data_IF_555339219965
#
_entry.id   IF_555339219965
#
_cell.length_a   1.000
_cell.length_b   1.000
_cell.length_c   1.000
_cell.angle_alpha   90.00
_cell.angle_beta   90.00
_cell.angle_gamma   90.00
#
_symmetry.space_group_name_H-M   'P 1'
#
loop_
_entity.id
_entity.type
_entity.pdbx_description
1 polymer ?
#
# COMPACT_ATOMS: atom_id res chain seq x y z
N UNK A 1 -21.43 -1.58 -58.82
CA UNK A 1 -19.74 -1.56 -58.35
C UNK A 1 -19.78 -2.43 -57.18
N UNK A 2 -19.92 -3.04 -56.88
CA UNK A 2 -19.51 -3.53 -55.22
C UNK A 2 -19.67 -5.12 -54.98
N UNK A 3 -20.18 -5.90 -56.12
CA UNK A 3 -20.30 -7.36 -56.24
C UNK A 3 -18.81 -7.79 -56.17
N UNK A 4 -18.11 -7.21 -56.66
CA UNK A 4 -16.92 -7.99 -57.11
C UNK A 4 -15.60 -8.00 -56.19
N UNK A 5 -15.66 -6.71 -55.06
CA UNK A 5 -14.51 -6.70 -53.98
C UNK A 5 -15.34 -7.41 -53.11
N UNK A 6 -16.31 -8.29 -52.99
CA UNK A 6 -16.64 -9.12 -52.07
C UNK A 6 -16.16 -10.77 -52.11
N UNK A 7 -16.14 -10.98 -53.67
CA UNK A 7 -15.59 -11.99 -54.21
C UNK A 7 -13.82 -12.06 -54.07
N UNK A 8 -13.19 -11.31 -54.21
CA UNK A 8 -11.72 -11.52 -53.92
C UNK A 8 -11.53 -11.18 -52.59
N UNK A 9 -12.22 -10.70 -51.65
CA UNK A 9 -11.93 -10.73 -50.31
C UNK A 9 -12.06 -12.18 -49.72
N UNK A 10 -13.04 -13.10 -49.92
CA UNK A 10 -13.03 -14.43 -49.98
C UNK A 10 -12.33 -15.38 -50.28
N UNK A 11 -11.52 -15.37 -51.72
CA UNK A 11 -10.78 -16.17 -52.04
C UNK A 11 -9.46 -15.87 -51.03
N UNK A 12 -9.15 -14.35 -50.93
CA UNK A 12 -7.49 -14.29 -50.23
C UNK A 12 -7.79 -14.67 -49.15
N UNK A 13 -9.00 -14.66 -48.45
CA UNK A 13 -8.75 -15.56 -47.40
C UNK A 13 -8.61 -16.69 -46.56
N UNK A 14 -9.53 -17.18 -47.56
CA UNK A 14 -9.26 -19.16 -48.44
C UNK A 14 -7.98 -19.74 -48.80
N UNK A 15 -7.31 -18.11 -49.38
CA UNK A 15 -5.86 -18.96 -49.91
C UNK A 15 -5.08 -18.70 -48.47
N UNK A 16 -5.11 -18.09 -47.50
CA UNK A 16 -4.79 -17.69 -46.03
C UNK A 16 -4.43 -18.60 -44.92
N UNK A 17 -5.82 -19.37 -45.31
CA UNK A 17 -6.29 -20.37 -44.33
C UNK A 17 -5.26 -21.79 -44.90
N UNK A 18 -5.22 -21.93 -46.38
CA UNK A 18 -4.62 -22.68 -47.09
C UNK A 18 -3.15 -22.96 -47.02
N UNK A 19 -2.68 -21.73 -46.88
CA UNK A 19 -0.96 -21.19 -46.35
C UNK A 19 -0.62 -22.16 -45.28
N UNK A 20 -1.60 -21.64 -44.12
CA UNK A 20 -1.37 -22.01 -42.78
C UNK A 20 -1.44 -23.03 -42.18
N UNK A 21 -2.54 -24.14 -42.93
CA UNK A 21 -2.27 -25.54 -42.82
C UNK A 21 -1.15 -26.18 -44.22
N UNK A 22 -0.46 -25.92 -45.25
CA UNK A 22 0.84 -26.33 -45.18
C UNK A 22 1.85 -26.25 -44.63
N UNK A 23 2.14 -25.42 -44.09
CA UNK A 23 3.23 -24.64 -43.41
C UNK A 23 3.39 -25.55 -42.02
N UNK A 24 2.29 -25.96 -41.97
CA UNK A 24 2.95 -26.78 -40.51
C UNK A 24 2.32 -28.62 -40.66
N UNK A 25 2.96 -29.29 -41.84
CA UNK A 25 2.93 -30.29 -42.57
C UNK A 25 4.47 -30.78 -43.00
N UNK A 26 5.13 -30.02 -42.76
CA UNK A 26 6.59 -30.74 -43.20
C UNK A 26 7.60 -30.40 -41.71
N UNK A 27 7.79 -31.15 -41.01
CA UNK A 27 8.85 -32.19 -40.50
C UNK A 27 8.62 -33.36 -39.64
N UNK A 28 8.21 -34.15 -40.73
CA UNK A 28 8.25 -35.64 -39.91
C UNK A 28 8.64 -36.50 -41.73
N UNK A 29 10.14 -36.65 -41.96
CA UNK A 29 10.62 -37.82 -42.72
C UNK A 29 11.74 -38.25 -42.19
N UNK A 30 11.82 -39.58 -41.47
CA UNK A 30 12.32 -40.88 -41.61
C UNK A 30 14.10 -40.53 -41.55
N UNK A 31 14.64 -40.81 -40.71
CA UNK A 31 16.09 -40.89 -40.36
C UNK A 31 16.30 -41.22 -39.26
N UNK A 32 15.24 -42.13 -38.10
CA UNK A 32 16.00 -42.71 -36.66
C UNK A 32 15.10 -43.77 -36.24
N UNK A 33 15.05 -44.75 -37.05
CA UNK A 33 14.83 -45.93 -37.07
C UNK A 33 15.65 -47.27 -36.72
N UNK A 34 16.75 -46.90 -36.22
CA UNK A 34 17.94 -47.93 -35.61
C UNK A 34 18.68 -47.77 -34.76
N UNK A 35 17.91 -46.44 -33.40
CA UNK A 35 18.75 -46.76 -32.74
C UNK A 35 17.49 -47.37 -31.31
N UNK A 36 16.69 -47.99 -31.74
CA UNK A 36 15.13 -48.10 -30.62
C UNK A 36 15.24 -49.53 -29.89
N UNK A 37 16.28 -50.64 -29.61
CA UNK A 37 16.05 -51.78 -29.20
C UNK A 37 16.89 -51.70 -27.93
N UNK A 38 17.96 -50.76 -27.61
CA UNK A 38 18.56 -50.60 -26.58
C UNK A 38 18.11 -49.64 -25.50
N UNK A 39 17.06 -48.92 -25.87
CA UNK A 39 16.70 -47.79 -24.73
C UNK A 39 15.54 -48.44 -24.04
N UNK A 40 14.75 -48.64 -24.39
CA UNK A 40 13.36 -49.24 -23.91
C UNK A 40 13.22 -50.29 -22.45
N UNK A 41 13.93 -50.61 -21.79
CA UNK A 41 14.10 -50.94 -20.36
C UNK A 41 14.40 -49.83 -19.55
N UNK A 42 15.12 -48.73 -19.87
CA UNK A 42 15.31 -47.41 -18.84
C UNK A 42 14.65 -46.55 -18.61
N UNK A 43 13.61 -46.48 -19.59
CA UNK A 43 12.35 -45.46 -19.70
C UNK A 43 10.83 -45.38 -18.73
N UNK A 44 10.73 -47.07 -18.58
CA UNK A 44 9.62 -47.29 -17.85
C UNK A 44 9.51 -47.13 -16.11
N UNK A 45 11.23 -47.49 -15.92
CA UNK A 45 11.19 -47.15 -14.20
C UNK A 45 11.44 -45.79 -13.89
N UNK A 46 11.69 -44.49 -15.19
CA UNK A 46 11.70 -43.27 -14.85
C UNK A 46 10.09 -42.45 -15.38
N UNK A 47 9.24 -43.23 -15.80
CA UNK A 47 8.09 -42.70 -15.97
C UNK A 47 6.42 -42.61 -15.17
N UNK A 48 7.12 -44.02 -13.98
CA UNK A 48 6.36 -44.68 -12.58
C UNK A 48 6.53 -43.52 -11.63
N UNK A 49 8.22 -43.04 -12.12
CA UNK A 49 8.82 -42.46 -10.33
C UNK A 49 8.03 -40.83 -10.84
N UNK A 50 7.90 -40.17 -12.33
CA UNK A 50 7.35 -38.97 -12.81
C UNK A 50 5.76 -38.81 -12.72
N UNK A 51 5.34 -40.06 -12.71
CA UNK A 51 3.46 -40.07 -12.14
C UNK A 51 3.11 -40.07 -10.97
N UNK A 52 3.80 -40.77 -9.98
CA UNK A 52 3.63 -40.21 -8.85
C UNK A 52 4.54 -39.27 -8.46
N UNK A 53 5.49 -38.57 -8.53
CA UNK A 53 5.69 -37.02 -8.43
C UNK A 53 4.86 -36.12 -9.11
N UNK A 54 4.37 -36.71 -9.88
CA UNK A 54 3.10 -35.61 -10.04
C UNK A 54 1.78 -35.58 -9.12
N UNK A 55 1.57 -36.64 -8.97
CA UNK A 55 0.67 -37.22 -8.25
C UNK A 55 0.44 -36.60 -6.79
N UNK A 56 1.86 -36.42 -6.12
CA UNK A 56 2.32 -36.04 -5.16
C UNK A 56 2.47 -34.43 -4.99
N UNK A 57 2.52 -33.88 -6.20
CA UNK A 57 2.87 -32.42 -5.88
C UNK A 57 1.34 -31.88 -6.37
N UNK A 58 0.17 -32.73 -6.35
CA UNK A 58 -1.03 -31.69 -6.07
C UNK A 58 -1.16 -31.10 -4.64
N UNK A 59 -0.29 -31.40 -3.94
CA UNK A 59 -0.56 -30.79 -2.29
C UNK A 59 0.63 -30.48 -1.69
N UNK A 60 1.81 -29.97 -2.64
CA UNK A 60 2.95 -28.91 -2.04
C UNK A 60 1.80 -27.87 -1.63
N UNK A 61 1.73 -27.72 -0.64
CA UNK A 61 1.74 -25.78 -0.09
C UNK A 61 2.72 -24.83 -0.67
N UNK A 62 2.75 -24.31 -1.60
CA UNK A 62 3.88 -23.30 -1.71
C UNK A 62 3.73 -21.99 -0.41
N UNK A 63 4.11 -22.34 0.64
CA UNK A 63 3.93 -21.12 1.82
C UNK A 63 5.40 -21.03 1.81
N UNK A 64 6.60 -20.99 1.48
CA UNK A 64 7.74 -21.15 2.27
C UNK A 64 8.40 -20.12 1.33
N UNK A 65 8.08 -19.35 0.19
CA UNK A 65 9.25 -17.87 -0.49
C UNK A 65 8.75 -16.92 -0.69
N UNK A 66 7.51 -16.69 -0.32
CA UNK A 66 6.98 -14.90 -0.15
C UNK A 66 6.94 -14.35 0.98
N UNK A 67 7.81 -13.39 1.07
CA UNK A 67 8.18 -12.82 2.35
C UNK A 67 7.62 -11.69 2.34
N UNK A 68 6.57 -11.30 1.54
CA UNK A 68 5.60 -10.25 2.06
C UNK A 68 4.70 -10.06 0.81
N UNK A 69 2.91 -10.63 1.27
CA UNK A 69 1.70 -10.85 0.73
C UNK A 69 1.40 -9.66 1.20
N UNK A 70 0.89 -8.64 0.41
CA UNK A 70 -0.41 -7.29 0.58
C UNK A 70 -1.40 -8.34 0.84
N UNK A 71 -2.32 -8.96 2.00
CA UNK A 71 -3.27 -9.31 1.73
C UNK A 71 -4.80 -7.96 2.20
N UNK A 72 -5.75 -8.50 1.30
CA UNK A 72 -6.76 -7.33 1.25
C UNK A 72 -8.34 -8.02 1.55
N UNK A 73 -8.74 -7.85 2.63
CA UNK A 73 -10.07 -7.94 2.81
C UNK A 73 -11.49 -7.28 2.05
N UNK A 74 -12.66 -7.48 1.74
CA UNK A 74 -13.55 -7.24 1.60
C UNK A 74 -14.03 -6.19 2.41
N UNK A 75 -14.22 -4.69 2.55
CA UNK A 75 -14.71 -4.03 3.05
C UNK A 75 -16.26 -3.25 2.91
N UNK A 76 -16.58 -3.18 1.80
CA UNK A 76 -17.68 -2.80 1.57
C UNK A 76 -18.05 -2.64 -0.22
N UNK A 77 -19.00 -2.55 -0.72
CA UNK A 77 -19.70 -2.33 -2.33
C UNK A 77 -20.70 -0.91 -2.22
N UNK A 78 -20.57 -0.57 -3.62
CA UNK A 78 -21.81 0.14 -4.06
C UNK A 78 -22.25 -0.07 -5.67
N UNK A 79 -23.16 0.14 -5.89
CA UNK A 79 -23.89 0.10 -7.23
C UNK A 79 -23.49 1.62 -8.09
N UNK A 80 -23.04 1.46 -9.00
CA UNK A 80 -23.10 3.12 -10.10
C UNK A 80 -24.13 3.19 -10.82
N UNK A 81 -25.00 2.20 -11.61
CA UNK A 81 -26.27 2.34 -12.21
C UNK A 81 -27.79 2.33 -12.04
N UNK A 82 -27.68 1.60 -10.47
CA UNK A 82 -29.18 1.02 -10.36
C UNK A 82 -28.74 0.57 -8.77
N UNK A 83 -29.57 0.75 -8.15
CA UNK A 83 -29.95 0.78 -6.77
C UNK A 83 -29.66 -1.02 -6.30
N UNK A 84 -30.22 -1.75 -7.64
CA UNK A 84 -29.89 -3.16 -7.26
C UNK A 84 -28.58 -3.73 -6.48
N UNK A 85 -28.88 -4.90 -5.61
CA UNK A 85 -27.88 -5.02 -4.31
C UNK A 85 -27.25 -5.91 -4.45
N UNK A 86 -25.72 -5.16 -4.92
CA UNK A 86 -23.99 -5.62 -5.21
C UNK A 86 -24.61 -6.58 -4.35
N UNK A 87 -23.73 -7.68 -4.89
CA UNK A 87 -23.80 -9.21 -3.68
C UNK A 87 -22.36 -8.83 -3.04
N UNK A 88 -23.12 -8.52 -1.74
CA UNK A 88 -21.77 -8.63 -0.83
C UNK A 88 -21.13 -9.85 -0.60
N UNK A 89 -22.02 -11.00 -0.40
CA UNK A 89 -21.65 -12.14 0.47
C UNK A 89 -20.97 -13.02 -1.04
N UNK A 90 -20.93 -12.41 -1.93
CA UNK A 90 -19.76 -13.20 -2.84
C UNK A 90 -18.40 -12.51 -3.08
N UNK A 91 -18.04 -11.76 -2.09
CA UNK A 91 -16.56 -11.26 -1.27
C UNK A 91 -16.77 -11.26 0.00
N UNK A 92 -17.74 -11.60 0.90
CA UNK A 92 -17.28 -11.51 2.50
C UNK A 92 -16.11 -12.29 2.39
N UNK A 93 -15.77 -13.84 2.38
CA UNK A 93 -14.91 -14.56 2.51
C UNK A 93 -13.78 -14.43 1.70
N UNK A 94 -13.67 -13.59 0.26
CA UNK A 94 -12.65 -13.49 -0.08
C UNK A 94 -11.20 -12.69 0.17
N UNK A 95 -10.60 -13.47 0.37
CA UNK A 95 -8.91 -13.27 0.79
C UNK A 95 -8.19 -12.95 -0.57
N UNK A 96 -7.47 -11.98 -0.87
CA UNK A 96 -6.98 -11.32 -1.97
C UNK A 96 -5.51 -11.15 -2.04
N UNK A 97 -4.80 -11.66 -2.33
CA UNK A 97 -3.33 -11.68 -2.28
C UNK A 97 -2.66 -11.01 -3.17
N UNK A 98 -1.57 -10.53 -3.07
CA UNK A 98 -1.08 -9.96 -4.70
C UNK A 98 0.39 -10.38 -4.36
N UNK A 99 1.21 -10.94 -5.30
CA UNK A 99 2.63 -11.25 -4.67
C UNK A 99 3.82 -11.14 -6.24
N UNK A 100 4.04 -9.74 -6.55
CA UNK A 100 4.99 -9.49 -7.59
C UNK A 100 3.49 -9.48 -8.72
N UNK A 101 3.66 -10.19 -9.91
CA UNK A 101 2.64 -10.46 -10.39
C UNK A 101 1.27 -11.20 -10.60
N UNK A 102 1.86 -11.94 -9.29
CA UNK A 102 0.87 -12.91 -9.66
C UNK A 102 -0.37 -12.81 -8.51
N UNK A 103 -1.41 -13.36 -8.70
CA UNK A 103 -2.95 -12.90 -8.00
C UNK A 103 -3.15 -14.36 -6.86
N UNK A 104 -3.40 -14.17 -5.97
CA UNK A 104 -3.65 -15.82 -5.02
C UNK A 104 -5.69 -15.01 -4.64
N UNK A 105 -6.36 -16.21 -4.60
CA UNK A 105 -7.51 -15.56 -3.91
C UNK A 105 -7.87 -16.91 -2.80
N UNK A 106 -8.09 -16.65 -1.48
CA UNK A 106 -8.29 -18.16 -0.45
C UNK A 106 -6.90 -18.76 -0.76
N UNK A 107 -5.79 -18.46 -0.92
CA UNK A 107 -4.73 -18.94 -1.08
C UNK A 107 -4.39 -19.98 -2.26
N UNK A 108 -4.96 -19.80 -2.87
CA UNK A 108 -5.14 -20.47 -4.41
C UNK A 108 -4.58 -19.05 -5.73
N UNK A 109 -3.69 -19.88 -6.25
CA UNK A 109 -2.96 -19.11 -7.23
C UNK A 109 -4.27 -19.33 -8.21
N UNK A 110 -4.29 -18.20 -8.91
CA UNK A 110 -5.25 -17.73 -10.14
C UNK A 110 -4.69 -17.22 -11.61
N UNK A 111 -4.28 -16.39 -11.55
CA UNK A 111 -3.33 -16.11 -12.65
C UNK A 111 -2.27 -14.78 -12.27
N UNK A 112 -1.85 -14.54 -13.72
CA UNK A 112 -0.36 -13.52 -13.69
C UNK A 112 -1.11 -12.36 -13.85
N UNK A 113 -0.99 -11.06 -13.75
CA UNK A 113 -1.60 -9.75 -13.97
C UNK A 113 -0.17 -8.70 -14.73
N UNK A 114 -0.77 -8.00 -15.30
CA UNK A 114 0.18 -7.14 -15.88
C UNK A 114 0.05 -5.54 -14.64
N UNK A 115 1.15 -4.94 -14.21
CA UNK A 115 0.84 -4.10 -13.47
C UNK A 115 0.99 -2.23 -14.54
N UNK A 116 0.92 -1.22 -13.99
CA UNK A 116 0.97 0.23 -14.62
C UNK A 116 0.25 0.92 -13.97
N UNK A 117 0.37 2.51 -14.02
CA UNK A 117 -0.63 3.47 -13.84
C UNK A 117 -1.26 4.08 -15.23
N UNK A 118 -2.28 4.75 -14.58
CA UNK A 118 -3.59 5.53 -15.08
C UNK A 118 -3.51 7.31 -14.42
N UNK A 119 -3.93 7.75 -15.88
CA UNK A 119 -4.71 8.96 -14.89
C UNK A 119 -6.08 8.97 -14.21
N UNK A 120 -6.32 9.17 -13.40
CA UNK A 120 -7.95 8.92 -12.71
C UNK A 120 -9.01 9.44 -13.53
N UNK A 121 -9.27 10.46 -14.18
CA UNK A 121 -9.88 11.25 -14.95
C UNK A 121 -10.47 9.79 -15.97
N UNK A 122 -9.55 8.75 -16.46
CA UNK A 122 -9.84 7.49 -17.17
C UNK A 122 -10.75 6.81 -16.80
N UNK A 123 -10.24 6.21 -14.91
CA UNK A 123 -11.51 5.12 -14.21
C UNK A 123 -12.88 6.00 -14.41
N UNK A 124 -12.96 7.10 -14.29
CA UNK A 124 -14.51 7.65 -14.53
C UNK A 124 -15.00 6.92 -15.90
N UNK A 125 -14.42 7.69 -17.29
CA UNK A 125 -14.27 7.46 -18.34
C UNK A 125 -14.84 5.88 -18.40
N UNK A 126 -14.14 5.31 -18.01
CA UNK A 126 -13.91 3.60 -18.43
C UNK A 126 -15.13 2.95 -17.45
N UNK A 127 -14.86 3.33 -16.27
CA UNK A 127 -15.34 2.22 -15.29
C UNK A 127 -16.83 2.72 -14.37
N UNK A 128 -16.99 3.98 -14.74
CA UNK A 128 -17.72 5.08 -13.83
C UNK A 128 -17.81 5.00 -12.30
N UNK A 129 -16.20 5.20 -12.26
CA UNK A 129 -16.06 5.67 -10.81
C UNK A 129 -15.30 7.22 -10.66
N UNK A 130 -16.17 8.14 -10.49
CA UNK A 130 -16.13 9.19 -10.20
C UNK A 130 -14.87 9.76 -8.85
N UNK A 131 -14.47 10.28 -8.77
CA UNK A 131 -13.92 11.22 -6.95
C UNK A 131 -15.07 11.36 -6.36
N UNK A 132 -16.50 11.88 -6.57
CA UNK A 132 -17.38 12.06 -5.73
C UNK A 132 -17.95 10.90 -5.22
N UNK A 133 -18.06 9.59 -6.20
CA UNK A 133 -18.74 8.72 -5.85
C UNK A 133 -17.77 8.00 -4.72
N UNK A 134 -16.58 7.82 -5.03
CA UNK A 134 -15.85 7.07 -4.41
C UNK A 134 -15.40 7.71 -3.03
N UNK A 135 -15.59 9.73 -2.96
CA UNK A 135 -15.66 10.01 -1.23
C UNK A 135 -16.73 9.64 -0.47
N UNK A 136 -17.75 9.61 -1.57
CA UNK A 136 -19.35 9.67 -0.76
C UNK A 136 -19.72 7.51 -0.06
N UNK A 137 -19.42 7.01 -0.88
CA UNK A 137 -19.85 5.94 -0.70
C UNK A 137 -18.79 4.98 0.34
N UNK A 138 -17.14 5.31 0.23
CA UNK A 138 -16.20 4.93 0.63
C UNK A 138 -15.32 5.70 1.60
N UNK A 139 -15.46 6.81 1.03
CA UNK A 139 -14.31 8.00 2.11
C UNK A 139 -13.26 7.60 1.72
N UNK A 140 -13.12 7.47 0.27
CA UNK A 140 -11.69 7.25 -0.25
C UNK A 140 -11.52 8.20 -1.46
N UNK A 141 -10.42 9.34 -1.23
CA UNK A 141 -9.84 10.23 -2.38
C UNK A 141 -9.31 9.81 -3.51
N UNK A 142 -9.62 9.93 -4.57
CA UNK A 142 -8.92 9.67 -5.91
C UNK A 142 -7.88 10.92 -6.10
N UNK A 143 -6.77 9.98 -6.03
CA UNK A 143 -5.11 10.72 -6.35
C UNK A 143 -5.42 10.91 -8.24
N UNK A 144 -4.61 12.15 -8.26
CA UNK A 144 -4.56 12.33 -9.99
C UNK A 144 -3.95 11.19 -10.59
N UNK A 145 -3.56 10.22 -10.25
CA UNK A 145 -2.60 9.02 -10.83
C UNK A 145 -3.48 7.76 -9.76
N UNK A 146 -3.58 6.68 -10.84
CA UNK A 146 -3.57 5.60 -10.05
C UNK A 146 -3.19 4.24 -10.30
N UNK A 147 -2.43 3.21 -9.93
CA UNK A 147 -1.90 2.24 -9.62
C UNK A 147 -3.13 1.14 -10.32
N UNK A 148 -2.78 0.16 -11.06
CA UNK A 148 -3.54 -1.10 -11.37
C UNK A 148 -2.93 -2.05 -11.66
N UNK A 149 -4.22 -3.38 -11.61
CA UNK A 149 -3.55 -4.42 -12.06
C UNK A 149 -4.44 -4.90 -13.34
N UNK A 150 -4.04 -5.54 -14.03
CA UNK A 150 -5.12 -6.05 -15.38
C UNK A 150 -5.04 -7.56 -15.01
N UNK A 151 -5.99 -8.47 -15.51
CA UNK A 151 -5.99 -10.07 -16.05
C UNK A 151 -5.37 -10.02 -17.65
N UNK A 152 -4.65 -10.67 -17.91
CA UNK A 152 -3.85 -10.33 -19.30
C UNK A 152 -4.69 -11.86 -20.01
N UNK A 153 -5.40 -12.54 -19.26
CA UNK A 153 -6.64 -13.51 -19.72
C UNK A 153 -8.05 -13.30 -19.65
N UNK A 154 -8.48 -12.17 -19.23
CA UNK A 154 -9.88 -11.17 -19.73
C UNK A 154 -10.35 -12.08 -20.81
N UNK A 155 -11.51 -12.19 -20.57
CA UNK A 155 -12.61 -12.95 -21.70
C UNK A 155 -12.04 -14.47 -21.69
N UNK A 156 -11.10 -15.15 -21.10
CA UNK A 156 -10.57 -16.64 -21.36
C UNK A 156 -11.28 -17.47 -19.84
N UNK A 157 -12.51 -18.30 -20.74
CA UNK A 157 -13.48 -18.63 -19.75
C UNK A 157 -12.28 -19.58 -19.22
N UNK A 158 -11.22 -19.96 -19.00
CA UNK A 158 -10.24 -21.00 -17.98
C UNK A 158 -9.18 -20.20 -17.28
N UNK A 159 -9.41 -19.00 -16.91
CA UNK A 159 -8.56 -17.80 -15.98
C UNK A 159 -9.79 -17.73 -15.02
N UNK A 160 -9.22 -18.22 -13.92
CA UNK A 160 -9.73 -18.43 -12.06
C UNK A 160 -10.09 -16.68 -12.21
N UNK A 161 -9.26 -15.98 -12.38
CA UNK A 161 -9.75 -14.59 -12.46
C UNK A 161 -10.69 -13.65 -12.72
N UNK A 162 -10.83 -14.53 -14.30
CA UNK A 162 -12.35 -13.83 -15.03
C UNK A 162 -13.00 -13.64 -14.24
N UNK A 163 -13.58 -14.66 -13.29
CA UNK A 163 -14.56 -14.38 -12.45
C UNK A 163 -14.79 -13.57 -11.47
N UNK A 164 -13.79 -12.79 -11.25
CA UNK A 164 -13.42 -11.46 -10.09
C UNK A 164 -13.39 -10.49 -10.54
N UNK A 165 -12.46 -10.26 -11.20
CA UNK A 165 -12.75 -8.74 -12.16
C UNK A 165 -11.19 -8.99 -13.20
N UNK A 166 -11.59 -8.00 -13.96
CA UNK A 166 -10.63 -7.39 -15.21
C UNK A 166 -9.58 -6.96 -14.99
N UNK A 167 -9.92 -5.18 -14.31
CA UNK A 167 -9.02 -4.54 -13.54
C UNK A 167 -9.02 -4.43 -12.57
N UNK A 168 -8.28 -3.79 -11.47
CA UNK A 168 -8.44 -3.68 -10.44
C UNK A 168 -7.46 -2.81 -10.26
N UNK A 169 -7.97 -1.72 -9.03
CA UNK A 169 -7.57 0.02 -8.72
C UNK A 169 -6.72 0.08 -7.32
N UNK A 170 -5.54 0.10 -7.27
CA UNK A 170 -5.07 0.98 -6.10
C UNK A 170 -5.46 2.34 -5.30
N UNK A 171 -5.94 2.57 -4.60
CA UNK A 171 -5.82 3.61 -4.20
C UNK A 171 -5.49 4.07 -2.49
N UNK A 172 -4.61 4.22 -2.32
CA UNK A 172 -3.71 3.94 -0.78
C UNK A 172 -3.87 3.03 -0.19
N UNK A 173 -4.74 2.70 0.85
CA UNK A 173 -4.94 1.12 1.59
C UNK A 173 -6.07 0.61 1.28
N UNK A 174 -6.36 1.29 -0.39
CA UNK A 174 -7.58 0.31 -0.73
C UNK A 174 -7.49 -0.33 -2.40
N UNK A 175 -7.95 -1.61 -2.67
CA UNK A 175 -8.03 -2.17 -3.83
C UNK A 175 -9.75 -1.74 -4.59
N UNK A 176 -9.73 -0.88 -5.43
CA UNK A 176 -11.26 -1.62 -5.71
C UNK A 176 -11.40 -1.80 -7.52
N UNK A 177 -12.38 -2.23 -7.38
CA UNK A 177 -12.87 -3.00 -9.03
C UNK A 177 -14.07 -2.92 -9.62
N UNK A 178 -14.56 -3.05 -10.83
CA UNK A 178 -16.00 -2.74 -11.44
C UNK A 178 -16.27 -4.16 -11.91
N UNK A 179 -17.26 -4.99 -11.25
CA UNK A 179 -18.29 -6.41 -12.05
C UNK A 179 -19.87 -5.80 -11.84
N UNK A 180 -20.12 -5.96 -13.19
CA UNK A 180 -21.60 -5.86 -13.15
C UNK A 180 -22.68 -4.71 -12.51
N UNK A 181 -21.81 -3.36 -13.01
CA UNK A 181 -22.35 -2.11 -12.22
C UNK A 181 -21.73 -2.16 -10.95
N UNK A 182 -21.40 -2.66 -10.19
CA UNK A 182 -20.79 -2.54 -8.98
C UNK A 182 -19.56 -2.59 -8.42
N UNK A 183 -19.10 -1.44 -7.82
CA UNK A 183 -17.52 -1.18 -7.07
C UNK A 183 -17.59 -2.11 -6.23
N UNK A 184 -16.91 -3.07 -6.01
CA UNK A 184 -15.98 -3.43 -4.72
C UNK A 184 -15.16 -2.89 -4.28
N UNK A 185 -15.01 -2.68 -2.66
CA UNK A 185 -13.81 -2.06 -2.20
C UNK A 185 -13.03 -3.08 -1.19
N UNK A 186 -11.61 -3.33 -1.29
CA UNK A 186 -11.29 -4.24 -0.30
C UNK A 186 -9.95 -2.81 0.28
N UNK A 187 -9.86 -3.77 1.56
CA UNK A 187 -8.79 -2.75 2.43
C UNK A 187 -8.09 -3.97 2.81
N UNK A 188 -6.40 -3.28 2.77
CA UNK A 188 -5.61 -3.85 3.39
C UNK A 188 -5.47 -4.25 4.70
N UNK A 189 -4.99 -5.81 4.96
CA UNK A 189 -4.93 -5.98 6.24
C UNK A 189 -4.34 -5.94 6.99
N UNK A 190 -2.57 -5.69 6.02
CA UNK A 190 -1.25 -5.74 6.46
C UNK A 190 -1.03 -3.83 6.93
N UNK A 191 -2.33 -3.05 6.42
CA UNK A 191 -2.55 -1.97 7.13
C UNK A 191 -3.70 -2.62 8.00
N UNK A 192 -2.69 -3.42 8.68
CA UNK A 192 -3.30 -3.37 10.40
C UNK A 192 -2.90 -1.72 10.38
N UNK A 193 -3.54 -0.69 10.73
CA UNK A 193 -2.97 0.74 11.63
C UNK A 193 -2.00 -0.01 12.13
N UNK A 194 -1.12 0.46 12.06
CA UNK A 194 0.11 -0.04 13.20
C UNK A 194 -0.22 1.17 14.59
N UNK A 195 -1.21 0.96 14.97
CA UNK A 195 -1.94 0.96 16.07
C UNK A 195 -2.75 0.01 17.32
N UNK A 196 -2.15 -1.19 16.35
CA UNK A 196 -2.28 -2.36 17.58
C UNK A 196 -1.68 -2.49 18.64
N UNK A 197 -0.49 -2.00 19.29
CA UNK A 197 -0.33 -2.17 20.31
C UNK A 197 0.38 -0.86 21.06
N UNK A 198 0.15 0.03 19.88
CA UNK A 198 1.06 1.57 20.36
C UNK A 198 -0.12 2.31 21.74
N UNK A 199 0.64 2.15 22.75
CA UNK A 199 0.08 2.49 24.35
C UNK A 199 -0.61 4.02 23.83
N UNK A 200 -1.50 4.51 24.37
CA UNK A 200 -2.22 5.48 24.03
C UNK A 200 -1.22 6.43 25.48
N UNK A 201 -0.66 7.08 25.89
CA UNK A 201 -0.54 8.03 26.73
C UNK A 201 -1.81 9.25 27.15
N UNK A 202 -2.08 9.49 28.39
CA UNK A 202 -2.69 10.36 29.03
C UNK A 202 -2.17 11.85 28.89
N UNK A 203 -3.84 12.74 28.59
CA UNK A 203 -3.23 13.95 28.52
C UNK A 203 -3.79 14.30 30.07
N UNK A 204 -3.43 16.04 30.45
CA UNK A 204 -2.20 16.37 29.72
C UNK A 204 -1.16 15.87 30.48
N UNK A 205 -0.37 16.68 29.21
CA UNK A 205 1.11 15.91 29.52
C UNK A 205 2.17 17.06 28.99
N UNK A 206 3.47 17.15 29.50
CA UNK A 206 4.53 18.07 29.47
C UNK A 206 5.55 17.98 29.31
N UNK A 207 6.47 18.42 28.92
CA UNK A 207 8.03 18.29 28.67
C UNK A 207 8.46 17.53 30.31
N UNK A 208 8.37 17.84 31.49
CA UNK A 208 8.64 17.27 32.60
C UNK A 208 8.04 16.01 33.14
N UNK A 209 6.40 15.98 32.36
CA UNK A 209 5.84 14.34 32.93
C UNK A 209 6.47 13.31 31.56
N UNK A 210 6.64 13.86 30.25
CA UNK A 210 6.84 12.58 29.68
C UNK A 210 8.47 11.95 29.90
N UNK A 211 9.12 12.24 30.25
CA UNK A 211 10.30 12.14 30.73
C UNK A 211 10.48 10.78 31.11
N UNK A 212 9.16 10.26 32.10
CA UNK A 212 9.15 9.20 32.82
C UNK A 212 8.19 8.31 32.39
N UNK A 213 7.78 8.33 30.81
CA UNK A 213 7.15 7.36 29.99
C UNK A 213 7.88 6.74 29.03
N UNK A 214 7.85 5.38 29.10
CA UNK A 214 8.57 4.90 28.12
C UNK A 214 8.02 5.10 26.68
N UNK A 215 8.73 5.52 25.76
CA UNK A 215 8.41 5.35 24.34
C UNK A 215 7.68 4.28 23.47
N UNK A 216 6.97 4.51 22.54
CA UNK A 216 6.41 3.63 21.47
C UNK A 216 7.31 3.15 20.32
N UNK A 217 7.27 2.21 19.76
CA UNK A 217 8.33 1.96 18.92
C UNK A 217 7.04 2.33 17.60
N UNK A 218 7.40 3.23 16.51
CA UNK A 218 6.36 3.63 15.74
C UNK A 218 6.66 3.09 14.17
N UNK A 219 5.74 3.17 13.23
CA UNK A 219 5.81 3.01 11.99
C UNK A 219 6.99 3.60 10.83
N UNK A 220 7.75 3.08 10.30
CA UNK A 220 9.42 3.01 10.23
C UNK A 220 8.77 3.82 8.49
N UNK A 221 7.45 3.41 7.97
CA UNK A 221 7.22 3.85 6.82
C UNK A 221 6.60 5.32 6.82
N UNK A 222 5.78 6.02 7.77
CA UNK A 222 5.50 6.83 8.22
C UNK A 222 6.33 8.26 8.66
N UNK A 223 7.44 7.86 10.01
CA UNK A 223 8.42 8.69 10.35
C UNK A 223 9.90 8.01 10.27
N UNK A 224 9.84 7.71 8.74
CA UNK A 224 11.11 7.17 8.54
C UNK A 224 12.60 8.36 8.62
N UNK A 225 12.23 9.30 8.74
CA UNK A 225 12.90 11.10 8.87
C UNK A 225 13.30 11.08 10.10
N UNK A 226 12.58 10.11 11.36
CA UNK A 226 13.12 10.13 12.91
C UNK A 226 13.53 8.83 13.11
N UNK A 227 13.97 8.50 12.45
CA UNK A 227 14.54 6.85 12.32
C UNK A 227 15.86 6.80 12.97
N UNK A 228 16.73 7.87 12.49
CA UNK A 228 18.30 7.62 13.08
C UNK A 228 19.32 6.56 12.25
N UNK A 229 18.57 5.83 11.50
CA UNK A 229 19.49 4.16 11.49
C UNK A 229 18.82 3.36 12.08
N UNK A 230 18.02 3.64 13.56
CA UNK A 230 17.18 3.07 14.18
C UNK A 230 15.52 2.64 13.53
N UNK A 231 14.37 2.32 14.57
CA UNK A 231 13.61 2.32 14.31
C UNK A 231 12.82 3.59 15.22
N UNK A 232 11.61 4.38 14.36
CA UNK A 232 11.49 5.85 14.91
C UNK A 232 10.54 5.50 16.23
N UNK A 233 10.92 6.47 17.59
CA UNK A 233 10.24 5.92 18.73
C UNK A 233 9.19 7.79 18.49
N UNK A 234 8.09 7.13 19.80
CA UNK A 234 7.54 8.29 20.26
C UNK A 234 6.41 8.06 20.83
N UNK A 235 5.43 8.81 20.87
CA UNK A 235 4.03 8.58 21.29
C UNK A 235 2.90 9.12 20.98
N UNK A 236 1.91 7.53 20.97
CA UNK A 236 0.33 8.27 20.52
C UNK A 236 -0.14 8.95 22.14
N UNK A 237 -0.72 10.35 21.31
CA UNK A 237 -1.89 10.98 22.43
C UNK A 237 -3.16 10.79 22.11
N UNK A 238 -3.82 10.06 21.46
CA UNK A 238 -4.72 9.85 20.56
C UNK A 238 -5.14 10.55 19.42
N UNK A 239 -6.65 11.06 18.81
CA UNK A 239 -6.95 11.51 17.88
C UNK A 239 -7.61 12.37 18.66
N UNK A 240 -7.51 13.84 17.58
CA UNK A 240 -8.35 14.95 17.54
C UNK A 240 -8.78 15.15 16.25
N UNK A 241 -10.22 15.13 16.53
CA UNK A 241 -11.52 14.79 15.49
C UNK A 241 -10.90 13.69 14.63
N UNK A 242 -10.57 13.62 13.25
CA UNK A 242 -10.25 12.72 12.35
C UNK A 242 -8.60 12.58 12.37
N UNK A 243 -7.97 12.98 13.12
CA UNK A 243 -6.74 13.46 12.81
C UNK A 243 -5.72 12.26 14.52
N UNK A 244 -5.02 11.46 14.09
CA UNK A 244 -4.36 10.65 14.99
C UNK A 244 -2.78 11.85 14.82
N UNK A 245 -2.59 11.93 16.66
CA UNK A 245 -1.72 13.04 17.14
C UNK A 245 -0.45 12.40 17.96
N UNK A 246 0.40 12.17 17.15
CA UNK A 246 1.72 11.63 17.66
C UNK A 246 2.96 13.04 18.81
N UNK A 247 4.17 12.83 19.21
CA UNK A 247 4.90 12.87 19.52
C UNK A 247 6.09 12.08 19.01
N UNK A 248 6.93 12.72 18.21
CA UNK A 248 7.89 11.61 17.44
C UNK A 248 9.44 12.45 17.89
N UNK A 249 10.05 11.72 19.10
CA UNK A 249 11.76 11.79 18.88
C UNK A 249 12.24 11.58 18.08
N UNK A 250 13.32 12.52 17.64
CA UNK A 250 14.49 12.22 16.87
C UNK A 250 15.74 12.24 18.23
N UNK A 251 16.30 11.23 17.87
CA UNK A 251 17.85 11.73 19.22
C UNK A 251 19.01 11.41 18.19
N UNK A 252 19.13 11.86 17.34
CA UNK A 252 19.99 11.94 16.29
C UNK A 252 20.48 13.38 15.99
N UNK A 253 21.83 13.24 16.09
CA UNK A 253 22.77 14.76 15.90
C UNK A 253 23.14 15.12 17.02
N UNK A 254 23.64 16.46 16.73
CA UNK A 254 24.06 17.17 18.20
C UNK A 254 23.28 17.85 19.19
N UNK A 255 21.95 17.59 18.90
CA UNK A 255 20.97 18.43 19.34
C UNK A 255 19.76 17.42 19.34
N UNK A 256 19.17 16.61 19.95
CA UNK A 256 17.73 16.05 20.51
C UNK A 256 16.79 16.24 20.23
N UNK A 257 15.55 16.49 19.57
CA UNK A 257 14.30 17.20 19.61
C UNK A 257 12.75 16.37 19.60
N UNK A 258 11.93 17.01 20.01
CA UNK A 258 10.54 16.79 19.60
C UNK A 258 9.76 17.42 18.87
N UNK A 259 9.08 16.40 17.95
CA UNK A 259 8.11 17.16 16.94
C UNK A 259 6.71 16.27 17.83
N UNK A 260 5.41 17.28 17.54
CA UNK A 260 4.16 17.26 17.32
C UNK A 260 4.17 17.10 15.99
N UNK A 261 3.47 15.96 15.56
CA UNK A 261 3.09 15.44 14.61
C UNK A 261 1.59 15.24 14.41
N UNK A 262 0.69 15.80 13.18
CA UNK A 262 -0.67 14.63 13.23
C UNK A 262 -0.50 14.07 12.17
N UNK A 263 -1.55 12.65 11.96
CA UNK A 263 -1.68 11.72 10.96
C UNK A 263 -2.96 11.66 10.36
N UNK A 264 -3.33 11.73 9.38
CA UNK A 264 -4.83 11.17 8.72
C UNK A 264 -4.35 9.97 6.98
N UNK A 265 -4.71 9.04 7.36
CA UNK A 265 -4.83 8.15 6.37
C UNK A 265 -3.21 7.55 6.02
N UNK A 266 -2.54 7.73 7.11
CA UNK A 266 -1.00 7.10 6.97
C UNK A 266 -0.28 7.96 6.17
N UNK A 267 -0.57 9.13 5.71
CA UNK A 267 0.04 10.49 5.74
C UNK A 267 0.26 11.70 6.94
N UNK A 268 1.65 12.17 7.33
CA UNK A 268 1.71 13.42 8.13
C UNK A 268 0.99 14.33 7.43
N UNK A 269 0.36 15.20 8.21
CA UNK A 269 -0.42 15.97 7.85
C UNK A 269 0.08 17.78 7.88
N UNK A 270 0.65 17.21 9.58
CA UNK A 270 1.64 18.68 9.83
C UNK A 270 2.13 18.24 10.79
N UNK A 271 3.17 19.22 11.36
CA UNK A 271 4.38 18.81 12.05
C UNK A 271 4.75 20.13 12.87
N UNK A 272 5.18 20.19 13.91
CA UNK A 272 5.63 21.17 14.73
C UNK A 272 6.80 21.06 15.81
N UNK A 273 8.23 21.87 15.89
CA UNK A 273 8.92 21.14 17.38
C UNK A 273 8.49 22.09 18.40
N UNK A 274 8.41 20.77 19.66
CA UNK A 274 7.65 21.07 20.46
C UNK A 274 8.68 21.03 21.47
N UNK A 275 9.60 20.59 21.85
CA UNK A 275 10.74 20.21 22.29
C UNK A 275 12.44 19.84 21.94
N UNK A 276 13.13 20.46 22.63
CA UNK A 276 14.66 20.25 22.19
C UNK A 276 15.44 21.77 22.58
N UNK A 277 16.71 20.75 22.77
CA UNK A 277 17.91 22.08 23.42
C UNK A 277 18.58 22.47 22.59
N UNK A 278 19.66 23.11 22.39
CA UNK A 278 20.52 23.71 21.56
C UNK A 278 22.07 25.04 21.89
N UNK A 279 22.92 25.05 21.62
CA UNK A 279 23.58 26.01 22.24
C UNK A 279 24.42 26.53 20.85
N UNK A 280 25.26 27.68 21.24
CA UNK A 280 26.22 27.98 19.99
C UNK A 280 27.45 26.82 20.43
N UNK A 281 27.96 26.05 20.03
CA UNK A 281 29.25 25.25 20.24
C UNK A 281 30.68 26.26 19.77
N UNK A 282 30.54 27.11 19.08
CA UNK A 282 31.76 27.56 18.87
C UNK A 282 32.01 28.56 19.45
N UNK A 283 30.56 29.53 20.28
CA UNK A 283 31.04 30.44 21.28
C UNK A 283 31.52 29.56 22.67
N UNK A 284 30.87 28.59 22.87
CA UNK A 284 31.10 28.00 24.29
C UNK A 284 32.72 27.20 24.02
N UNK A 285 32.85 26.49 22.98
CA UNK A 285 34.28 26.44 22.80
C UNK A 285 35.49 27.37 22.59
N UNK A 286 35.05 28.35 22.47
CA UNK A 286 35.93 29.52 22.07
C UNK A 286 36.07 30.98 22.81
N UNK A 287 34.57 31.22 23.55
CA UNK A 287 34.56 32.24 24.19
C UNK A 287 34.29 32.02 25.72
N UNK A 288 34.16 30.63 26.22
CA UNK A 288 33.40 30.23 27.41
C UNK A 288 31.78 31.16 27.60
N UNK A 289 31.02 31.04 26.45
CA UNK A 289 30.17 31.65 26.48
C UNK A 289 29.02 30.74 25.96
N UNK A 290 27.82 30.01 26.94
CA UNK A 290 27.15 29.39 26.64
C UNK A 290 25.99 29.74 26.31
N UNK A 291 25.22 30.02 24.96
CA UNK A 291 24.21 31.02 24.38
C UNK A 291 23.37 29.72 24.20
N UNK A 292 22.11 29.44 24.68
CA UNK A 292 21.75 27.99 24.71
C UNK A 292 20.04 28.58 24.76
N UNK A 293 19.47 28.01 23.74
CA UNK A 293 18.24 28.22 23.70
C UNK A 293 17.47 26.88 24.23
N UNK A 294 16.34 26.48 24.71
CA UNK A 294 15.32 25.41 25.33
C UNK A 294 14.29 25.51 24.95
N UNK A 295 13.78 24.53 24.11
CA UNK A 295 12.39 24.55 23.76
C UNK A 295 11.51 23.57 25.14
N UNK A 296 10.36 23.65 25.57
CA UNK A 296 9.55 22.96 26.57
C UNK A 296 8.04 23.22 25.59
N UNK A 297 7.09 22.15 26.42
CA UNK A 297 5.99 22.02 25.85
C UNK A 297 5.30 21.59 26.98
N UNK A 298 3.53 21.92 27.07
CA UNK A 298 2.69 21.18 27.67
C UNK A 298 1.05 21.43 26.27
N UNK A 299 0.50 20.19 27.03
CA UNK A 299 -0.67 19.94 25.88
C UNK A 299 -1.40 19.73 27.25
N UNK A 300 -3.06 20.54 26.81
CA UNK A 300 -3.87 19.79 27.86
C UNK A 300 -4.58 18.71 27.31
N UNK A 301 -6.28 18.34 28.08
CA UNK A 301 -7.06 17.58 27.67
C UNK A 301 -7.61 17.74 26.33
N UNK A 302 -7.49 19.19 25.84
CA UNK A 302 -8.25 19.70 24.75
C UNK A 302 -7.43 19.55 23.47
N UNK A 303 -6.09 19.47 23.07
CA UNK A 303 -4.57 19.57 22.68
C UNK A 303 -4.96 20.98 22.22
N UNK A 304 -4.64 22.01 23.51
CA UNK A 304 -4.56 23.31 23.81
C UNK A 304 -3.18 22.84 23.68
N UNK A 305 -1.76 23.24 22.98
CA UNK A 305 -0.38 23.53 23.21
C UNK A 305 0.32 24.40 23.50
N UNK A 306 0.97 24.81 24.17
CA UNK A 306 1.68 25.68 24.90
C UNK A 306 3.12 25.46 24.71
N UNK A 307 3.89 26.19 23.73
CA UNK A 307 5.34 25.95 23.32
C UNK A 307 6.29 26.89 23.82
N UNK A 308 7.33 26.96 25.01
CA UNK A 308 8.07 28.03 25.62
C UNK A 308 9.05 27.54 25.30
N UNK A 309 9.82 28.82 24.95
CA UNK A 309 11.13 29.17 24.00
C UNK A 309 11.71 29.63 25.24
N UNK A 310 12.93 28.89 26.11
CA UNK A 310 13.77 29.84 26.60
C UNK A 310 15.32 30.78 26.09
N UNK A 311 15.99 31.60 26.10
CA UNK A 311 17.37 31.92 25.65
C UNK A 311 17.75 31.74 27.39
N UNK A 312 19.01 31.12 27.16
CA UNK A 312 19.80 31.31 28.80
C UNK A 312 21.45 31.81 27.85
N UNK A 313 21.63 32.67 28.73
CA UNK A 313 23.35 33.15 28.67
C UNK A 313 23.94 32.89 29.86
N UNK A 314 25.07 31.64 29.74
CA UNK A 314 25.84 31.06 31.21
C UNK A 314 24.56 30.75 32.02
N UNK A 315 23.97 30.17 31.70
CA UNK A 315 22.75 29.29 32.56
C UNK A 315 22.11 30.37 33.13
N UNK A 316 21.81 32.15 33.19
CA UNK A 316 21.04 33.46 33.03
C UNK A 316 20.15 33.36 32.19
N UNK A 317 18.91 33.04 32.30
CA UNK A 317 17.62 33.36 31.44
C UNK A 317 17.35 34.99 31.20
N UNK A 318 17.48 34.71 29.49
CA UNK A 318 17.77 36.14 28.71
C UNK A 318 16.76 36.82 28.30
N UNK A 319 15.95 35.57 27.81
CA UNK A 319 14.21 36.00 27.36
C UNK A 319 13.39 34.59 26.97
N UNK A 320 12.67 34.92 27.00
CA UNK A 320 11.23 34.16 27.49
C UNK A 320 10.15 34.51 26.38
N UNK A 321 9.69 33.71 25.84
CA UNK A 321 8.52 33.73 25.02
C UNK A 321 8.01 32.29 24.89
N UNK A 322 6.33 32.85 24.99
CA UNK A 322 5.30 31.19 25.07
C UNK A 322 4.26 31.52 23.70
N UNK A 323 4.20 30.51 22.73
CA UNK A 323 2.90 30.35 21.88
C UNK A 323 2.30 29.03 21.88
N UNK A 324 1.37 29.93 21.90
CA UNK A 324 -0.17 28.60 21.93
C UNK A 324 -0.39 28.37 20.73
N UNK A 325 -0.79 27.33 20.49
CA UNK A 325 -1.35 26.39 18.86
C UNK A 325 -3.00 25.78 19.57
N UNK A 326 -3.28 26.00 18.36
CA UNK A 326 -4.57 24.82 18.51
C UNK A 326 -4.27 23.86 16.97
N UNK A 327 -5.26 22.63 17.03
CA UNK A 327 -5.01 21.66 15.81
C UNK A 327 -6.38 21.92 15.36
N UNK A 328 -6.12 22.80 13.66
CA UNK A 328 -7.82 22.92 12.85
C UNK A 328 -7.50 22.34 11.43
N UNK A 329 -8.02 21.22 11.26
CA UNK A 329 -8.63 20.87 9.72
C UNK A 329 -6.95 20.03 10.04
N UNK A 330 -6.23 19.49 10.81
CA UNK A 330 -4.78 18.47 11.19
C UNK A 330 -3.80 19.32 11.27
N UNK A 331 -3.80 20.95 10.72
CA UNK A 331 -2.57 21.54 11.13
C UNK A 331 -2.72 22.58 12.46
N UNK A 332 -1.46 22.48 12.74
CA UNK A 332 -1.06 23.59 14.09
C UNK A 332 -1.53 24.98 13.85
N UNK A 333 -2.01 25.43 14.35
CA UNK A 333 -2.59 27.62 13.98
C UNK A 333 -1.93 27.90 15.75
N UNK A 334 -1.44 28.94 15.22
CA UNK A 334 -0.88 29.60 16.07
C UNK A 334 -2.45 30.78 16.77
N UNK A 335 -2.33 30.47 17.80
CA UNK A 335 -3.72 31.21 18.69
C UNK A 335 -3.21 32.93 18.65
#
# INVERSE_FOLDING_TARGET
MIQHTKKTLKLALLMLVVFTNLSCKENTSKDREKSINTTKSKVDSSIDTIINLEKDSKNILVEDNYTSFDEWVFSKCASISNPQDCNENKYEDFKFKVSNDSIFINNNYTDNVISGELKSDLLYKKYGISKEFLLKNFNISLPDRVKYIRNPRAYDSNSPLENFFRDAFYIDNYIVFQVEGCIYCFKNVKVKEARNDIKKINLPISSNTILNIKTNVLNKNLFNDYSCGDTPRGYYLGKKDTYDVYIVSNDCGDFPFKDLITVKSNSIISKINIEGDSWDIEKEEKKKIRDENITLFSIDADFKISIQNINKLNDKEKSKSISNFIIVNGKFTKK
#
